data_IF_223649038669
#
_entry.id   IF_223649038669
#
_cell.length_a   1.000
_cell.length_b   1.000
_cell.length_c   1.000
_cell.angle_alpha   90.00
_cell.angle_beta   90.00
_cell.angle_gamma   90.00
#
_symmetry.space_group_name_H-M   'P 1'
#
loop_
_entity.id
_entity.type
_entity.pdbx_description
1 polymer ?
#
# COMPACT_ATOMS: atom_id res chain seq x y z
N UNK A 1 -10.65 -25.96 -23.67
CA UNK A 1 -11.09 -24.35 -24.44
C UNK A 1 -12.52 -24.80 -24.94
N UNK A 2 -13.51 -24.32 -24.29
CA UNK A 2 -14.65 -24.01 -24.59
C UNK A 2 -14.86 -23.72 -26.58
N UNK A 3 -14.75 -24.64 -27.47
CA UNK A 3 -15.06 -23.88 -28.95
C UNK A 3 -16.57 -23.54 -29.19
N UNK A 4 -16.09 -21.62 -29.45
CA UNK A 4 -18.12 -21.35 -29.72
C UNK A 4 -17.96 -20.79 -31.89
N UNK A 5 -17.45 -21.97 -32.22
CA UNK A 5 -17.14 -21.93 -33.88
C UNK A 5 -18.92 -21.72 -34.12
N UNK A 6 -19.67 -22.63 -33.47
CA UNK A 6 -21.11 -23.06 -34.24
C UNK A 6 -22.20 -22.26 -33.76
N UNK A 7 -22.54 -21.09 -33.55
CA UNK A 7 -23.21 -19.83 -33.54
C UNK A 7 -24.65 -20.11 -33.05
N UNK A 8 -25.15 -21.10 -33.24
CA UNK A 8 -26.56 -21.92 -33.42
C UNK A 8 -27.29 -21.98 -32.28
N UNK A 9 -26.88 -22.39 -31.12
CA UNK A 9 -26.70 -22.82 -29.88
C UNK A 9 -26.04 -21.98 -28.57
N UNK A 10 -25.05 -20.65 -28.95
CA UNK A 10 -24.31 -20.15 -28.17
C UNK A 10 -24.90 -19.14 -27.76
N UNK A 11 -25.18 -19.43 -26.14
CA UNK A 11 -25.58 -18.42 -25.23
C UNK A 11 -24.34 -16.88 -25.58
N UNK A 12 -24.97 -15.97 -26.12
CA UNK A 12 -24.39 -14.71 -26.66
C UNK A 12 -23.75 -13.87 -25.31
N UNK A 13 -24.16 -13.96 -24.10
CA UNK A 13 -23.31 -13.41 -22.73
C UNK A 13 -22.42 -14.09 -22.64
N UNK A 14 -22.46 -15.46 -22.77
CA UNK A 14 -21.10 -16.37 -22.46
C UNK A 14 -20.00 -16.13 -23.51
N UNK A 15 -20.44 -15.85 -25.23
CA UNK A 15 -19.51 -15.58 -25.93
C UNK A 15 -18.96 -14.28 -25.76
N UNK A 16 -19.43 -13.16 -25.45
CA UNK A 16 -19.06 -11.75 -25.18
C UNK A 16 -18.28 -11.93 -24.12
N UNK A 17 -18.00 -12.86 -23.52
CA UNK A 17 -17.42 -12.62 -22.28
C UNK A 17 -16.20 -13.07 -22.64
N UNK A 18 -16.38 -14.49 -22.88
CA UNK A 18 -15.18 -15.28 -23.51
C UNK A 18 -14.29 -14.14 -24.77
N UNK A 19 -14.44 -13.38 -25.65
CA UNK A 19 -14.18 -12.58 -26.86
C UNK A 19 -13.25 -11.65 -26.16
N UNK A 20 -14.52 -11.01 -24.90
CA UNK A 20 -13.90 -9.64 -24.31
C UNK A 20 -12.46 -10.30 -23.27
N UNK A 21 -12.47 -10.91 -22.88
CA UNK A 21 -11.36 -11.86 -21.80
C UNK A 21 -10.24 -12.23 -22.67
N UNK A 22 -10.67 -12.40 -24.15
CA UNK A 22 -9.49 -13.30 -25.08
C UNK A 22 -8.69 -11.24 -26.12
N UNK A 23 -9.53 -10.77 -25.68
CA UNK A 23 -8.99 -9.52 -27.01
C UNK A 23 -8.28 -8.63 -25.45
N UNK A 24 -9.02 -8.80 -24.23
CA UNK A 24 -8.12 -8.03 -23.27
C UNK A 24 -6.52 -8.67 -22.85
N UNK A 25 -6.45 -9.99 -22.78
CA UNK A 25 -5.48 -11.19 -22.77
C UNK A 25 -4.44 -10.77 -23.59
N UNK A 26 -4.59 -10.44 -25.11
CA UNK A 26 -3.83 -10.20 -26.31
C UNK A 26 -3.39 -8.70 -26.19
N UNK A 27 -4.03 -8.03 -24.96
CA UNK A 27 -3.92 -6.32 -25.21
C UNK A 27 -2.75 -6.57 -23.96
N UNK A 28 -2.43 -7.36 -23.06
CA UNK A 28 -1.78 -7.55 -22.40
C UNK A 28 -0.26 -8.33 -22.34
N UNK A 29 -0.17 -8.34 -23.79
CA UNK A 29 0.71 -8.85 -25.00
C UNK A 29 2.01 -8.64 -25.47
N UNK A 30 2.21 -6.65 -25.52
CA UNK A 30 2.99 -5.88 -25.91
C UNK A 30 2.12 -5.05 -26.78
N UNK A 31 0.95 -4.49 -26.10
CA UNK A 31 0.60 -3.45 -26.69
C UNK A 31 1.24 -2.17 -25.22
N UNK A 32 -0.20 -1.25 -24.81
CA UNK A 32 0.18 -0.75 -23.73
C UNK A 32 0.80 -1.41 -22.23
N UNK A 33 1.02 -2.57 -22.66
CA UNK A 33 1.17 -3.58 -21.18
C UNK A 33 2.51 -3.36 -20.55
N UNK A 34 2.87 -3.22 -19.18
CA UNK A 34 3.75 -2.80 -18.43
C UNK A 34 4.02 -4.70 -17.61
N UNK A 35 4.92 -4.69 -17.38
CA UNK A 35 5.62 -5.54 -16.33
C UNK A 35 5.94 -5.31 -15.09
N UNK A 36 5.03 -5.35 -14.26
CA UNK A 36 5.11 -4.84 -12.78
C UNK A 36 5.52 -6.21 -11.71
N UNK A 37 5.38 -5.52 -11.08
CA UNK A 37 4.97 -6.42 -9.36
C UNK A 37 4.13 -6.05 -8.38
N UNK A 38 2.78 -6.86 -8.54
CA UNK A 38 2.45 -6.50 -7.23
C UNK A 38 2.66 -7.45 -6.22
N UNK A 39 2.55 -6.80 -4.91
CA UNK A 39 2.89 -7.46 -3.43
C UNK A 39 4.31 -8.47 -3.63
N UNK A 40 5.50 -8.04 -4.98
CA UNK A 40 7.09 -8.81 -4.79
C UNK A 40 6.26 -10.48 -6.22
N UNK A 41 5.06 -10.07 -6.43
CA UNK A 41 4.68 -11.34 -8.00
C UNK A 41 4.23 -10.68 -9.08
N UNK A 42 5.29 -10.97 -10.45
CA UNK A 42 4.95 -10.71 -11.43
C UNK A 42 3.57 -10.89 -11.56
N UNK A 43 3.32 -9.82 -12.52
CA UNK A 43 2.21 -9.34 -13.25
C UNK A 43 2.03 -8.28 -14.22
N UNK A 44 1.40 -8.80 -15.32
CA UNK A 44 1.30 -7.93 -16.44
C UNK A 44 -0.09 -7.29 -16.68
N UNK A 45 0.43 -5.98 -16.44
CA UNK A 45 -1.20 -4.84 -16.60
C UNK A 45 -1.29 -3.83 -17.08
N UNK A 46 -2.08 -3.15 -17.47
CA UNK A 46 -1.93 -1.70 -18.48
C UNK A 46 -1.77 -0.32 -17.10
N UNK A 47 -0.76 -0.15 -17.20
CA UNK A 47 -0.75 1.48 -16.70
C UNK A 47 -0.95 2.77 -17.06
N UNK A 48 -2.39 3.30 -17.38
CA UNK A 48 -2.81 4.65 -18.45
C UNK A 48 -2.71 5.83 -17.09
N UNK A 49 -2.96 7.29 -17.71
CA UNK A 49 -2.96 7.98 -17.16
C UNK A 49 -4.21 7.84 -16.70
N UNK A 50 -4.14 8.86 -15.49
CA UNK A 50 -5.54 9.31 -14.79
C UNK A 50 -5.81 10.93 -15.38
N UNK A 51 -6.69 10.96 -15.87
CA UNK A 51 -7.65 12.12 -16.37
C UNK A 51 -6.97 13.64 -15.23
N UNK A 52 -7.57 13.21 -14.33
CA UNK A 52 -7.09 14.07 -13.12
C UNK A 52 -5.88 14.43 -12.42
N UNK A 53 -4.92 13.93 -12.55
CA UNK A 53 -3.75 13.87 -12.27
C UNK A 53 -2.56 15.34 -13.49
N UNK A 54 -2.56 16.56 -13.26
CA UNK A 54 -2.05 17.40 -13.85
C UNK A 54 -0.66 16.56 -13.03
N UNK A 55 -0.39 15.97 -11.69
CA UNK A 55 1.15 15.86 -11.56
C UNK A 55 1.91 14.71 -11.84
N UNK A 56 1.05 14.05 -12.35
CA UNK A 56 1.44 12.80 -12.35
C UNK A 56 1.24 11.68 -11.69
N UNK A 57 1.25 11.80 -10.30
CA UNK A 57 1.26 11.48 -8.97
C UNK A 57 0.11 10.50 -8.98
N UNK A 58 -0.87 10.28 -9.26
CA UNK A 58 -2.06 9.46 -9.68
C UNK A 58 -2.31 8.90 -11.24
N UNK A 59 -2.28 7.30 -11.39
CA UNK A 59 -2.46 6.64 -12.56
C UNK A 59 -3.44 5.38 -12.22
N UNK A 60 -4.04 5.01 -13.76
CA UNK A 60 -4.86 4.09 -13.54
C UNK A 60 -4.38 2.61 -13.80
N UNK A 61 -4.25 1.41 -12.87
CA UNK A 61 -3.88 0.37 -13.26
C UNK A 61 -4.88 -0.54 -13.80
N UNK A 62 -4.93 -1.53 -14.53
CA UNK A 62 -5.71 -2.40 -15.24
C UNK A 62 -5.45 -3.48 -15.12
N UNK A 63 -5.63 -4.86 -14.44
CA UNK A 63 -5.25 -6.57 -14.34
C UNK A 63 -6.27 -7.52 -14.59
N UNK A 64 -5.79 -8.54 -14.64
CA UNK A 64 -6.63 -9.24 -14.67
C UNK A 64 -7.41 -9.76 -12.81
N UNK A 65 -8.81 -10.06 -12.89
CA UNK A 65 -9.85 -9.75 -11.99
C UNK A 65 -9.02 -10.14 -10.68
N UNK A 66 -8.27 -11.28 -10.73
CA UNK A 66 -7.38 -11.69 -9.42
C UNK A 66 -6.57 -11.23 -8.82
N UNK A 67 -6.01 -10.48 -9.78
CA UNK A 67 -4.37 -9.28 -9.34
C UNK A 67 -4.73 -8.24 -9.26
N UNK A 68 -5.86 -7.29 -9.17
CA UNK A 68 -6.03 -5.98 -8.48
C UNK A 68 -6.95 -6.45 -7.33
N UNK A 69 -6.04 -5.89 -6.63
CA UNK A 69 -6.88 -5.56 -5.06
C UNK A 69 -6.48 -4.27 -4.37
N UNK A 70 -7.05 -3.72 -3.34
CA UNK A 70 -6.64 -2.42 -2.90
C UNK A 70 -6.05 -2.76 -1.65
N UNK A 71 -4.86 -1.81 -1.84
CA UNK A 71 -3.60 -2.16 -0.95
C UNK A 71 -2.53 -2.94 -1.50
N UNK A 72 -2.64 -3.41 -2.83
CA UNK A 72 -1.05 -4.14 -3.27
C UNK A 72 -0.09 -2.84 -3.27
N UNK A 73 1.25 -3.50 -3.50
CA UNK A 73 2.36 -2.54 -3.49
C UNK A 73 2.40 -2.45 -5.05
N UNK A 74 2.61 -1.46 -6.16
CA UNK A 74 3.27 -2.15 -7.33
C UNK A 74 4.49 -1.44 -7.41
N UNK A 75 5.10 -2.21 -8.20
CA UNK A 75 6.76 -1.63 -8.51
C UNK A 75 6.07 -1.50 -10.29
N UNK A 76 6.55 -0.34 -10.70
CA UNK A 76 6.60 0.05 -11.84
C UNK A 76 8.03 1.12 -12.23
N UNK A 77 8.46 1.00 -13.06
CA UNK A 77 9.40 1.88 -13.66
C UNK A 77 10.41 2.31 -12.24
N UNK A 78 10.59 1.36 -11.54
CA UNK A 78 11.71 1.68 -10.18
C UNK A 78 11.13 2.51 -9.34
N UNK A 79 9.69 2.87 -9.10
CA UNK A 79 9.11 3.92 -8.48
C UNK A 79 8.39 2.94 -7.42
N UNK A 80 7.46 3.22 -6.85
CA UNK A 80 6.86 2.21 -5.95
C UNK A 80 5.50 2.71 -5.87
N UNK A 81 4.30 2.24 -6.00
CA UNK A 81 2.76 2.76 -5.82
C UNK A 81 2.18 2.30 -4.96
N UNK A 82 0.82 2.53 -5.02
CA UNK A 82 -0.18 1.56 -3.91
C UNK A 82 -1.97 2.16 -4.66
N UNK A 83 -2.05 0.84 -4.65
CA UNK A 83 -3.75 0.82 -5.00
C UNK A 83 -4.23 1.67 -3.79
N UNK A 84 -5.26 2.80 -4.13
CA UNK A 84 -6.12 3.51 -3.29
C UNK A 84 -7.11 3.77 -3.62
N UNK A 85 -7.57 3.31 -4.43
CA UNK A 85 -9.29 2.91 -4.99
C UNK A 85 -9.59 1.81 -4.22
N UNK A 86 -11.09 1.42 -4.34
CA UNK A 86 -11.22 -0.17 -4.67
C UNK A 86 -11.88 -0.40 -6.31
N UNK A 87 -11.39 -1.64 -6.10
CA UNK A 87 -10.92 -1.93 -7.50
C UNK A 87 -12.73 -2.27 -8.34
N UNK A 88 -12.94 -1.77 -9.58
CA UNK A 88 -14.53 -1.57 -10.04
C UNK A 88 -14.10 -2.87 -10.87
N UNK A 89 -14.87 -3.83 -11.33
CA UNK A 89 -14.39 -5.11 -12.01
C UNK A 89 -15.65 -4.72 -12.90
N UNK A 90 -15.61 -5.16 -14.70
CA UNK A 90 -16.50 -5.07 -15.45
C UNK A 90 -16.74 -6.86 -16.04
N UNK A 91 -16.30 -7.88 -14.87
CA UNK A 91 -16.48 -9.21 -15.67
C UNK A 91 -15.17 -9.92 -16.49
N UNK A 92 -14.32 -8.38 -16.81
CA UNK A 92 -13.27 -9.02 -18.16
C UNK A 92 -12.27 -8.57 -17.47
N UNK A 93 -11.83 -7.72 -16.79
CA UNK A 93 -10.60 -7.28 -15.88
C UNK A 93 -11.14 -6.14 -14.75
N UNK A 94 -10.12 -5.77 -13.87
CA UNK A 94 -10.43 -5.02 -12.85
C UNK A 94 -9.51 -3.28 -13.10
N UNK A 95 -10.02 -2.54 -12.61
CA UNK A 95 -9.70 -0.92 -12.75
C UNK A 95 -9.47 -0.82 -11.61
N UNK A 96 -8.54 -0.28 -11.42
CA UNK A 96 -7.95 1.06 -9.63
C UNK A 96 -7.47 1.65 -9.98
N UNK A 97 -7.36 2.95 -9.20
CA UNK A 97 -6.11 4.05 -8.90
C UNK A 97 -5.08 3.65 -8.22
N UNK A 98 -3.76 3.87 -8.64
CA UNK A 98 -2.77 3.99 -8.19
C UNK A 98 -2.55 5.14 -7.92
N UNK A 99 -1.29 5.47 -6.81
CA UNK A 99 -0.90 6.58 -6.34
C UNK A 99 0.74 6.64 -5.82
N UNK A 100 1.50 7.57 -6.43
CA UNK A 100 3.11 7.30 -6.00
C UNK A 100 3.15 7.10 -4.24
N UNK A 101 4.29 6.42 -4.25
CA UNK A 101 4.35 6.10 -3.02
C UNK A 101 5.54 7.13 -3.08
N UNK A 102 5.99 8.45 -2.17
CA UNK A 102 6.97 9.39 -2.45
C UNK A 102 7.97 8.68 -1.31
N UNK A 103 7.72 8.37 -0.40
CA UNK A 103 8.81 7.94 0.66
C UNK A 103 8.26 6.27 1.36
N UNK A 104 8.89 5.91 2.36
CA UNK A 104 9.20 4.30 2.91
C UNK A 104 9.52 5.26 4.31
N UNK A 105 8.93 4.07 5.77
CA UNK A 105 9.47 4.13 7.01
C UNK A 105 9.97 2.27 6.99
N UNK A 106 10.29 2.31 8.33
CA UNK A 106 10.93 0.96 8.42
C UNK A 106 9.97 0.68 10.13
N UNK A 107 9.05 -0.50 10.27
CA UNK A 107 8.77 -1.01 11.75
C UNK A 107 9.65 -2.07 11.90
N UNK A 108 10.16 -2.31 13.34
CA UNK A 108 11.24 -3.30 13.35
C UNK A 108 9.98 -4.04 14.98
N UNK A 109 10.22 -5.17 14.34
CA UNK A 109 10.20 -6.55 15.54
C UNK A 109 10.37 -6.43 16.86
N UNK A 110 10.03 -6.63 17.83
CA UNK A 110 10.53 -6.68 18.65
C UNK A 110 11.45 -8.12 19.06
N UNK A 111 12.70 -7.85 19.36
CA UNK A 111 13.73 -8.51 19.84
C UNK A 111 13.24 -9.94 20.01
N UNK A 112 13.95 -11.03 20.02
CA UNK A 112 13.42 -12.37 20.53
C UNK A 112 14.73 -13.02 21.25
N UNK A 113 14.39 -13.54 22.17
CA UNK A 113 14.98 -14.46 22.90
C UNK A 113 15.28 -15.82 22.67
N UNK A 114 15.98 -16.83 22.11
CA UNK A 114 15.98 -17.61 21.85
C UNK A 114 16.97 -18.58 22.75
N UNK A 115 16.13 -19.60 23.38
CA UNK A 115 16.80 -20.54 23.88
C UNK A 115 18.00 -21.83 23.53
N UNK A 116 19.47 -21.59 23.82
CA UNK A 116 20.80 -21.99 23.13
C UNK A 116 20.28 -23.55 23.54
N UNK A 117 19.77 -23.91 24.28
CA UNK A 117 19.85 -25.20 24.91
C UNK A 117 21.12 -25.93 25.82
N UNK A 118 22.09 -24.38 26.32
CA UNK A 118 23.02 -24.37 27.02
C UNK A 118 22.88 -23.91 28.34
N UNK A 119 22.78 -24.18 30.03
CA UNK A 119 22.91 -23.84 30.70
C UNK A 119 24.24 -23.68 31.36
N UNK A 120 24.05 -21.88 31.88
CA UNK A 120 24.88 -21.23 32.32
C UNK A 120 25.34 -22.11 34.01
N UNK A 121 26.66 -22.41 33.83
CA UNK A 121 27.19 -23.29 34.76
C UNK A 121 27.52 -22.46 36.19
N UNK A 122 27.61 -21.50 36.43
CA UNK A 122 28.07 -20.60 37.24
C UNK A 122 26.41 -20.54 38.04
N UNK A 123 25.11 -20.15 37.34
CA UNK A 123 23.76 -19.88 37.81
C UNK A 123 22.74 -20.60 37.83
N UNK A 124 23.50 -21.91 36.96
CA UNK A 124 21.92 -22.59 37.06
C UNK A 124 21.09 -22.66 36.11
N UNK A 125 20.83 -21.48 35.01
CA UNK A 125 20.07 -21.11 34.89
C UNK A 125 20.67 -20.78 32.81
N UNK A 126 19.05 -21.36 32.55
CA UNK A 126 19.06 -21.68 30.92
C UNK A 126 19.69 -19.90 30.40
N UNK A 127 20.48 -20.40 29.47
CA UNK A 127 21.26 -19.32 28.22
C UNK A 127 20.50 -19.14 26.85
N UNK A 128 20.23 -17.35 26.62
CA UNK A 128 18.95 -17.05 26.15
C UNK A 128 20.24 -16.28 24.85
N UNK A 129 20.12 -16.65 23.96
CA UNK A 129 20.70 -15.44 22.31
C UNK A 129 19.41 -14.66 22.53
N UNK A 130 19.68 -13.53 22.09
CA UNK A 130 19.12 -12.14 21.47
C UNK A 130 19.25 -12.13 20.10
N UNK A 131 18.33 -12.46 19.83
CA UNK A 131 18.26 -12.15 18.26
C UNK A 131 17.35 -11.01 17.78
N UNK A 132 17.58 -9.48 16.98
CA UNK A 132 17.13 -8.44 16.47
C UNK A 132 16.02 -8.65 16.18
N UNK A 133 14.96 -8.17 16.24
CA UNK A 133 13.36 -7.66 15.61
C UNK A 133 14.07 -7.89 13.82
N UNK A 134 13.22 -8.29 13.22
CA UNK A 134 12.85 -8.14 12.13
C UNK A 134 12.80 -6.67 11.41
N UNK A 135 12.88 -6.14 10.59
CA UNK A 135 13.15 -4.96 10.07
C UNK A 135 12.28 -4.69 8.48
N UNK A 136 10.68 -4.56 8.91
CA UNK A 136 9.69 -4.18 7.78
C UNK A 136 9.77 -2.66 6.90
N UNK A 137 10.26 -2.85 6.03
CA UNK A 137 9.65 -1.39 4.96
C UNK A 137 8.43 -1.49 4.83
N UNK A 138 7.97 0.15 5.08
CA UNK A 138 6.71 0.56 4.90
C UNK A 138 6.51 1.53 3.86
N UNK A 139 6.48 1.00 2.28
CA UNK A 139 5.67 2.40 1.63
C UNK A 139 4.63 3.09 1.87
N UNK A 140 4.81 4.10 1.73
CA UNK A 140 3.97 5.14 1.47
C UNK A 140 3.54 6.53 0.82
N UNK A 141 2.45 6.82 0.86
CA UNK A 141 2.07 8.33 0.35
C UNK A 141 2.10 9.45 2.21
N UNK A 142 2.73 10.39 1.56
CA UNK A 142 2.67 11.22 2.70
C UNK A 142 2.20 12.55 2.00
N UNK A 143 1.19 12.98 2.66
CA UNK A 143 0.77 14.27 2.44
C UNK A 143 0.63 15.02 3.95
N UNK A 144 0.98 16.15 3.43
CA UNK A 144 1.54 17.47 4.60
C UNK A 144 -0.31 18.51 4.18
N UNK A 145 -0.87 18.46 5.51
CA UNK A 145 -1.77 19.14 5.30
C UNK A 145 -1.82 20.48 7.14
N UNK A 146 -1.87 21.92 6.14
CA UNK A 146 -2.16 22.99 7.15
C UNK A 146 -3.26 22.73 7.79
N UNK A 147 -3.44 22.72 9.20
CA UNK A 147 -4.45 23.00 9.56
C UNK A 147 -4.23 25.20 9.72
N UNK A 148 -5.61 25.38 9.67
CA UNK A 148 -5.63 26.81 10.30
C UNK A 148 -6.60 26.85 11.02
N UNK A 149 -6.25 26.79 12.58
CA UNK A 149 -7.04 26.79 13.87
C UNK A 149 -7.52 28.73 13.89
N UNK A 150 -8.47 28.54 13.62
CA UNK A 150 -9.23 29.60 13.32
C UNK A 150 -9.46 30.21 15.02
N UNK A 151 -8.78 30.56 15.59
CA UNK A 151 -9.11 31.85 16.73
C UNK A 151 -8.61 32.97 16.50
N UNK A 152 -9.02 34.23 17.01
CA UNK A 152 -8.77 35.67 16.49
C UNK A 152 -7.56 35.93 17.22
N UNK A 153 -6.51 35.21 17.33
CA UNK A 153 -5.08 35.50 18.21
C UNK A 153 -4.34 35.38 16.69
N UNK A 154 -3.31 36.74 17.11
CA UNK A 154 -2.32 36.93 16.07
C UNK A 154 -1.28 35.64 16.29
N UNK A 155 -1.25 34.71 15.06
CA UNK A 155 0.61 33.97 14.87
C UNK A 155 0.00 32.63 15.07
N UNK A 156 -1.40 31.70 14.92
CA UNK A 156 -1.01 30.66 15.13
C UNK A 156 -0.18 30.03 13.43
N UNK A 157 1.28 29.69 13.83
CA UNK A 157 2.17 28.73 13.08
C UNK A 157 1.34 27.45 12.86
N UNK A 158 1.00 26.94 11.87
CA UNK A 158 -0.14 25.83 11.36
C UNK A 158 0.83 24.61 12.23
N UNK A 159 -0.12 24.25 12.79
CA UNK A 159 0.37 22.89 13.65
C UNK A 159 0.70 21.36 12.31
N UNK A 160 1.88 21.42 12.35
CA UNK A 160 1.79 20.56 10.71
C UNK A 160 0.97 19.03 11.31
N UNK A 161 0.01 19.15 10.54
CA UNK A 161 -0.62 17.25 10.38
C UNK A 161 -0.06 16.66 9.30
N UNK A 162 0.06 15.34 9.37
CA UNK A 162 0.48 14.46 7.86
C UNK A 162 -0.61 14.00 8.06
N UNK A 163 -1.18 13.04 6.30
CA UNK A 163 -2.09 12.13 6.52
C UNK A 163 -1.20 11.02 5.72
N UNK A 164 -0.13 9.75 6.24
CA UNK A 164 0.29 8.82 5.58
C UNK A 164 -0.57 7.94 5.18
N UNK A 165 -0.74 7.54 3.93
CA UNK A 165 -1.23 6.39 3.08
C UNK A 165 -0.38 5.30 3.30
N UNK A 166 -1.11 4.25 3.73
CA UNK A 166 0.05 2.88 3.50
C UNK A 166 -0.43 1.82 3.27
N UNK A 167 0.01 0.71 2.93
CA UNK A 167 -0.57 -0.89 2.97
C UNK A 167 -1.11 -1.25 3.86
N UNK A 168 -2.10 -1.92 4.02
CA UNK A 168 -3.07 -2.66 4.98
C UNK A 168 -1.59 -3.96 5.68
N UNK A 169 -1.22 -3.73 6.69
CA UNK A 169 -0.33 -4.36 7.28
C UNK A 169 -0.60 -5.00 9.18
N UNK A 170 -0.26 -5.76 9.60
CA UNK A 170 -0.75 -6.11 10.99
C UNK A 170 0.95 -5.99 11.57
N UNK A 171 1.70 -5.33 12.43
CA UNK A 171 2.32 -5.56 13.08
C UNK A 171 2.49 -4.51 14.71
N UNK A 172 2.90 -4.92 15.64
CA UNK A 172 2.74 -5.01 17.29
C UNK A 172 3.16 -3.24 17.46
N UNK A 173 4.08 -2.92 16.68
CA UNK A 173 4.35 -1.24 16.47
C UNK A 173 3.62 -0.08 15.50
N UNK A 174 2.54 -0.65 14.60
CA UNK A 174 1.81 0.01 14.08
C UNK A 174 0.64 0.85 14.90
N UNK A 175 0.91 1.14 16.01
CA UNK A 175 0.08 1.99 17.08
C UNK A 175 -0.37 3.80 17.52
N UNK A 176 -0.88 4.06 17.57
CA UNK A 176 -1.04 5.73 18.23
C UNK A 176 -0.38 5.45 18.99
N UNK A 177 0.60 6.33 18.98
CA UNK A 177 1.60 7.20 19.19
C UNK A 177 3.03 6.77 18.76
N UNK A 178 2.82 6.23 17.70
CA UNK A 178 4.06 6.08 16.86
C UNK A 178 4.92 6.69 16.14
N UNK A 179 6.43 6.95 16.77
CA UNK A 179 6.67 8.04 15.89
C UNK A 179 7.43 7.91 14.93
N UNK A 180 7.15 8.89 13.86
CA UNK A 180 7.80 8.70 12.04
C UNK A 180 8.64 9.88 12.43
N UNK A 181 9.46 9.60 11.14
CA UNK A 181 10.69 10.87 10.70
C UNK A 181 10.39 10.91 8.86
N UNK A 182 9.82 11.64 9.18
CA UNK A 182 10.22 12.54 7.43
C UNK A 182 10.52 13.58 6.86
N UNK A 183 11.56 13.41 5.96
CA UNK A 183 12.33 14.86 5.54
C UNK A 183 13.19 15.70 7.09
N UNK A 184 13.46 14.87 7.73
CA UNK A 184 14.11 15.46 8.80
C UNK A 184 13.04 16.12 9.61
N UNK A 185 11.76 15.69 9.95
CA UNK A 185 11.21 16.55 10.99
C UNK A 185 10.27 14.87 11.60
N UNK A 186 9.80 15.13 13.10
CA UNK A 186 8.99 13.92 13.70
C UNK A 186 7.91 14.32 13.59
N UNK A 187 7.16 12.89 13.67
CA UNK A 187 5.43 12.80 13.73
C UNK A 187 5.10 12.20 14.46
N UNK A 188 4.17 12.60 15.21
CA UNK A 188 3.50 11.33 16.06
C UNK A 188 2.38 10.95 15.79
N UNK A 189 2.18 10.03 15.30
CA UNK A 189 0.75 9.37 14.70
C UNK A 189 -0.51 9.64 16.44
N UNK A 190 -1.64 9.86 15.80
CA UNK A 190 -2.61 10.48 17.00
C UNK A 190 -3.53 9.42 16.66
N UNK A 191 -3.93 9.01 15.42
CA UNK A 191 -5.06 8.46 14.87
C UNK A 191 -4.58 7.48 13.56
N UNK A 192 -5.55 6.22 13.86
CA UNK A 192 -5.28 5.45 12.58
C UNK A 192 -6.66 4.80 11.94
N UNK A 193 -6.88 5.33 10.97
CA UNK A 193 -8.02 4.93 10.33
C UNK A 193 -8.09 4.00 9.10
N UNK A 194 -9.08 2.60 9.56
CA UNK A 194 -8.92 1.45 9.52
C UNK A 194 -10.10 1.59 7.69
N UNK A 195 -10.85 2.42 8.17
CA UNK A 195 -12.28 2.43 6.87
C UNK A 195 -12.50 2.00 5.80
N UNK A 196 -10.77 1.89 5.21
CA UNK A 196 -10.91 1.53 3.80
C UNK A 196 -9.90 -0.23 3.85
N UNK A 197 -9.95 -0.90 4.96
CA UNK A 197 -9.60 -2.15 4.99
C UNK A 197 -10.78 -3.07 4.61
N UNK A 198 -10.67 -4.04 4.22
CA UNK A 198 -11.57 -5.06 3.99
C UNK A 198 -11.32 -6.53 3.90
N UNK A 199 -11.41 -7.51 5.05
CA UNK A 199 -10.51 -8.18 4.85
C UNK A 199 -9.24 -8.37 5.47
N UNK A 200 -8.22 -8.90 4.19
CA UNK A 200 -7.10 -8.76 4.56
C UNK A 200 -6.14 -8.03 3.88
N UNK A 201 -7.07 -7.17 3.06
CA UNK A 201 -6.97 -5.87 1.77
C UNK A 201 -7.13 -4.87 2.12
N UNK A 202 -6.76 -3.60 1.77
CA UNK A 202 -6.77 -2.47 1.59
C UNK A 202 -5.25 -1.34 2.24
N UNK A 203 -6.20 0.09 2.69
CA UNK A 203 -5.16 0.94 3.42
C UNK A 203 -5.67 1.17 4.52
N UNK A 204 -4.20 1.38 5.02
CA UNK A 204 -5.05 2.61 6.34
C UNK A 204 -4.09 3.79 6.58
N UNK A 205 -4.76 4.51 7.06
CA UNK A 205 -4.24 6.11 6.78
C UNK A 205 -4.22 6.48 8.26
N UNK A 206 -2.64 6.65 8.32
CA UNK A 206 -2.24 7.27 9.77
C UNK A 206 -2.12 8.76 9.97
N UNK A 207 -3.09 9.61 10.91
CA UNK A 207 -3.13 10.37 11.04
C UNK A 207 -2.31 11.44 12.17
N UNK A 208 -0.91 11.86 11.45
CA UNK A 208 -0.09 12.21 12.65
C UNK A 208 0.11 13.76 12.26
N UNK A 209 1.03 14.24 13.67
CA UNK A 209 1.28 15.49 14.03
C UNK A 209 2.28 16.01 14.42
N UNK A 210 3.08 16.75 13.62
CA UNK A 210 4.12 17.37 13.88
C UNK A 210 4.94 17.51 15.19
N UNK A 211 5.58 17.14 15.95
CA UNK A 211 6.53 17.44 17.34
C UNK A 211 6.92 18.47 17.45
N UNK A 212 6.41 19.69 17.84
CA UNK A 212 7.18 20.74 18.13
C UNK A 212 8.10 20.27 19.49
N UNK A 213 9.46 20.30 18.98
CA UNK A 213 10.17 20.32 20.42
C UNK A 213 9.82 21.22 21.56
N UNK A 214 9.98 20.97 22.46
CA UNK A 214 9.48 22.05 23.89
C UNK A 214 11.27 22.50 23.44
N UNK A 215 11.44 23.73 23.24
CA UNK A 215 13.11 24.91 23.13
C UNK A 215 13.12 24.69 24.70
N UNK A 216 14.02 23.91 24.96
CA UNK A 216 15.02 24.05 26.27
C UNK A 216 15.57 25.31 26.36
#
# INVERSE_FOLDING_TARGET
MKDYSNYHKVNINNKLLHDGKLIFQQGLKGFESEKVTIDGIEKTVMITSKYSSGDGSARYILGEIADIYRGGVVKFNDETWLITSHPLSNKIYKKAAIKICGTSFFLTSEDKLIDTGKINEITGKPIYEKVPGEKTEVPCIFERTTSINGTELAVNLPDGQANITIPYLVHEKLKIGLTLTFFGEDYQVDDIDYSKVYGDHGTIKLVAKKKVGEKT
#
